data_IF_682759174772
#
_entry.id   IF_682759174772
#
_cell.length_a   1.000
_cell.length_b   1.000
_cell.length_c   1.000
_cell.angle_alpha   90.00
_cell.angle_beta   90.00
_cell.angle_gamma   90.00
#
_symmetry.space_group_name_H-M   'P 1'
#
loop_
_entity.id
_entity.type
_entity.pdbx_description
1 polymer ?
2 non-polymer ?
3 water ?
#
# COMPACT_ATOMS: atom_id res chain seq x y z
N UNK A 1 6.06 -16.77 -14.78
CA UNK A 1 7.42 -17.00 -14.18
C UNK A 1 7.54 -16.08 -12.98
N UNK A 2 8.57 -16.28 -12.14
CA UNK A 2 8.78 -15.45 -10.94
C UNK A 2 8.99 -13.99 -11.31
N UNK A 3 8.02 -13.16 -10.88
CA UNK A 3 8.03 -11.73 -11.09
C UNK A 3 9.17 -11.12 -10.25
N UNK A 4 9.83 -10.08 -10.76
CA UNK A 4 10.88 -9.40 -10.00
C UNK A 4 10.35 -8.03 -9.54
N UNK A 5 10.31 -7.84 -8.23
CA UNK A 5 9.84 -6.60 -7.61
C UNK A 5 11.05 -5.90 -7.08
N UNK A 6 11.40 -4.79 -7.74
CA UNK A 6 12.54 -3.99 -7.35
C UNK A 6 12.22 -2.98 -6.25
N UNK A 7 12.93 -3.08 -5.13
CA UNK A 7 12.72 -2.14 -4.05
C UNK A 7 13.10 -2.69 -2.72
N UNK A 8 13.05 -1.82 -1.73
CA UNK A 8 13.38 -2.17 -0.35
C UNK A 8 12.17 -2.85 0.25
N UNK A 9 12.36 -4.02 0.90
CA UNK A 9 11.21 -4.71 1.51
C UNK A 9 10.48 -3.94 2.63
N UNK A 10 11.08 -2.86 3.13
CA UNK A 10 10.45 -2.06 4.19
C UNK A 10 9.57 -0.95 3.70
N UNK A 11 9.77 -0.53 2.46
CA UNK A 11 9.01 0.54 1.88
C UNK A 11 7.54 0.15 1.69
N UNK A 12 6.61 0.89 2.33
CA UNK A 12 5.18 0.58 2.20
C UNK A 12 4.68 0.57 0.76
N UNK A 13 5.38 1.25 -0.12
CA UNK A 13 4.94 1.30 -1.49
C UNK A 13 5.31 -0.02 -2.17
N UNK A 14 6.37 -0.66 -1.67
CA UNK A 14 6.77 -1.98 -2.20
C UNK A 14 5.79 -2.98 -1.59
N UNK A 15 5.49 -2.82 -0.30
CA UNK A 15 4.53 -3.70 0.35
C UNK A 15 3.14 -3.64 -0.27
N UNK A 16 2.73 -2.50 -0.84
CA UNK A 16 1.42 -2.40 -1.48
C UNK A 16 1.35 -3.34 -2.68
N UNK A 17 2.48 -3.53 -3.35
CA UNK A 17 2.53 -4.39 -4.54
C UNK A 17 2.58 -5.85 -4.11
N UNK A 18 3.44 -6.15 -3.13
CA UNK A 18 3.58 -7.49 -2.59
C UNK A 18 2.18 -7.96 -2.13
N UNK A 19 1.42 -7.04 -1.53
CA UNK A 19 0.08 -7.32 -1.05
C UNK A 19 -0.74 -7.94 -2.18
N UNK A 20 -0.79 -7.26 -3.32
CA UNK A 20 -1.54 -7.77 -4.44
C UNK A 20 -0.92 -9.03 -5.04
N UNK A 21 0.40 -9.18 -5.01
CA UNK A 21 1.01 -10.39 -5.58
C UNK A 21 0.65 -11.64 -4.76
N UNK A 22 0.61 -11.52 -3.43
CA UNK A 22 0.24 -12.65 -2.60
C UNK A 22 -1.22 -13.01 -2.74
N UNK A 23 -2.09 -12.02 -2.88
CA UNK A 23 -3.51 -12.32 -3.02
C UNK A 23 -3.69 -13.20 -4.25
N UNK A 24 -3.06 -12.82 -5.34
CA UNK A 24 -3.11 -13.53 -6.62
C UNK A 24 -2.26 -14.82 -6.55
N UNK A 25 -1.57 -15.01 -5.43
CA UNK A 25 -0.71 -16.15 -5.25
C UNK A 25 0.37 -16.29 -6.31
N UNK A 26 0.84 -15.18 -6.87
CA UNK A 26 1.87 -15.23 -7.89
C UNK A 26 3.23 -15.38 -7.26
N UNK A 27 4.18 -15.90 -8.01
CA UNK A 27 5.56 -16.07 -7.53
C UNK A 27 6.36 -14.84 -7.87
N UNK A 28 7.22 -14.42 -6.95
CA UNK A 28 8.02 -13.23 -7.19
C UNK A 28 9.12 -13.10 -6.17
N UNK A 29 10.13 -12.31 -6.49
CA UNK A 29 11.20 -12.06 -5.53
C UNK A 29 11.38 -10.55 -5.42
N UNK A 30 11.65 -10.07 -4.21
CA UNK A 30 11.80 -8.64 -4.02
C UNK A 30 13.26 -8.36 -4.11
N UNK A 31 13.66 -7.67 -5.17
CA UNK A 31 15.07 -7.31 -5.39
C UNK A 31 15.41 -5.89 -4.95
N UNK A 32 16.26 -5.74 -3.91
CA UNK A 32 16.66 -4.39 -3.45
C UNK A 32 17.66 -3.83 -4.47
N UNK A 33 17.55 -2.54 -4.77
CA UNK A 33 18.42 -1.89 -5.74
C UNK A 33 19.05 -0.60 -5.30
N UNK A 34 20.23 -0.36 -5.87
CA UNK A 34 21.00 0.85 -5.62
C UNK A 34 20.46 1.83 -6.63
N UNK A 35 19.74 2.84 -6.15
CA UNK A 35 19.14 3.88 -7.01
C UNK A 35 20.19 4.81 -7.60
N UNK A 36 21.01 5.37 -6.72
CA UNK A 36 22.07 6.29 -7.12
C UNK A 36 23.22 6.13 -6.13
N UNK A 37 22.94 5.40 -5.05
CA UNK A 37 23.87 5.15 -3.92
C UNK A 37 25.22 4.55 -4.30
N UNK A 38 25.58 4.61 -5.58
CA UNK A 38 26.87 4.10 -6.01
C UNK A 38 27.80 5.24 -6.45
N UNK A 39 27.30 6.48 -6.40
CA UNK A 39 28.07 7.68 -6.77
C UNK A 39 28.41 7.82 -8.28
N UNK A 40 29.31 8.77 -8.60
CA UNK A 40 29.77 9.10 -9.97
C UNK A 40 28.61 9.04 -10.98
N UNK A 41 27.45 9.22 -10.38
CA UNK A 41 26.13 9.24 -10.97
C UNK A 41 25.99 9.16 -12.48
N UNK A 42 25.75 7.95 -12.96
CA UNK A 42 25.55 7.68 -14.38
C UNK A 42 24.40 6.65 -14.61
N UNK A 43 23.14 7.09 -14.36
CA UNK A 43 21.80 6.48 -14.44
C UNK A 43 21.57 4.97 -14.78
N UNK A 44 21.40 4.13 -13.75
CA UNK A 44 21.19 2.70 -14.01
C UNK A 44 19.77 2.10 -13.87
N UNK A 45 19.15 2.31 -12.71
CA UNK A 45 17.78 1.82 -12.46
C UNK A 45 16.85 2.62 -13.39
N UNK A 46 17.34 3.78 -13.82
CA UNK A 46 16.60 4.65 -14.71
C UNK A 46 16.13 3.96 -15.95
N UNK A 47 16.65 2.78 -16.18
CA UNK A 47 16.28 1.94 -17.32
C UNK A 47 14.97 1.20 -17.05
N UNK A 48 14.72 0.87 -15.78
CA UNK A 48 13.47 0.21 -15.43
C UNK A 48 12.51 1.36 -15.27
N UNK A 49 12.80 2.26 -14.33
CA UNK A 49 11.97 3.44 -14.08
C UNK A 49 12.70 4.74 -14.40
N UNK A 50 12.35 5.42 -15.51
CA UNK A 50 13.01 6.68 -15.85
C UNK A 50 12.76 7.76 -14.82
N UNK A 51 11.70 7.62 -14.02
CA UNK A 51 11.43 8.60 -12.95
C UNK A 51 12.33 8.30 -11.77
N UNK A 52 13.00 7.15 -11.82
CA UNK A 52 13.93 6.74 -10.77
C UNK A 52 13.33 6.48 -9.40
N UNK A 53 12.08 6.04 -9.38
CA UNK A 53 11.39 5.70 -8.14
C UNK A 53 11.08 4.22 -8.07
N UNK A 54 11.05 3.76 -6.84
CA UNK A 54 10.75 2.39 -6.46
C UNK A 54 9.23 2.38 -6.12
N UNK A 55 8.52 1.26 -6.40
CA UNK A 55 9.03 0.03 -6.99
C UNK A 55 8.88 -0.03 -8.49
N UNK A 56 9.47 -1.09 -9.05
CA UNK A 56 9.34 -1.38 -10.48
C UNK A 56 9.11 -2.89 -10.52
N UNK A 57 8.38 -3.36 -11.50
CA UNK A 57 8.17 -4.79 -11.56
C UNK A 57 8.46 -5.22 -12.96
N UNK A 58 9.21 -6.32 -13.09
CA UNK A 58 9.50 -6.85 -14.43
C UNK A 58 8.66 -8.12 -14.65
N UNK A 59 7.73 -8.05 -15.60
CA UNK A 59 6.89 -9.19 -15.90
C UNK A 59 7.29 -9.80 -17.25
N UNK A 60 8.32 -10.63 -17.18
CA UNK A 60 8.84 -11.23 -18.38
C UNK A 60 9.49 -10.16 -19.20
N UNK A 61 8.79 -9.68 -20.21
CA UNK A 61 9.30 -8.65 -21.11
C UNK A 61 8.76 -7.25 -20.73
N UNK A 62 7.77 -7.25 -19.86
CA UNK A 62 7.11 -6.03 -19.40
C UNK A 62 7.76 -5.44 -18.18
N UNK A 63 7.86 -4.12 -18.20
CA UNK A 63 8.40 -3.37 -17.07
C UNK A 63 7.32 -2.35 -16.72
N UNK A 64 6.96 -2.29 -15.46
CA UNK A 64 5.95 -1.35 -15.03
C UNK A 64 6.49 -0.69 -13.78
N UNK A 65 6.03 0.51 -13.55
CA UNK A 65 6.40 1.28 -12.36
C UNK A 65 5.10 2.04 -12.06
N UNK A 66 5.02 2.58 -10.83
CA UNK A 66 3.83 3.25 -10.24
C UNK A 66 3.14 2.05 -9.58
N UNK A 67 3.26 1.92 -8.28
CA UNK A 67 2.71 0.79 -7.55
C UNK A 67 1.24 0.47 -7.92
N UNK A 68 0.41 1.49 -8.08
CA UNK A 68 -0.99 1.29 -8.43
C UNK A 68 -1.16 0.83 -9.88
N UNK A 69 -0.26 1.24 -10.77
CA UNK A 69 -0.37 0.79 -12.16
C UNK A 69 0.00 -0.69 -12.15
N UNK A 70 1.02 -1.04 -11.38
CA UNK A 70 1.44 -2.41 -11.26
C UNK A 70 0.31 -3.26 -10.70
N UNK A 71 -0.30 -2.83 -9.58
CA UNK A 71 -1.40 -3.56 -8.98
C UNK A 71 -2.58 -3.77 -9.91
N UNK A 72 -2.91 -2.76 -10.70
CA UNK A 72 -4.05 -2.90 -11.56
C UNK A 72 -3.74 -3.84 -12.70
N UNK A 73 -2.54 -3.71 -13.26
CA UNK A 73 -2.10 -4.56 -14.36
C UNK A 73 -2.13 -6.04 -13.96
N UNK A 74 -1.47 -6.35 -12.86
CA UNK A 74 -1.43 -7.69 -12.34
C UNK A 74 -2.86 -8.18 -12.01
N UNK A 75 -3.72 -7.33 -11.46
CA UNK A 75 -5.08 -7.72 -11.08
C UNK A 75 -5.96 -8.10 -12.26
N UNK A 76 -5.74 -7.48 -13.41
CA UNK A 76 -6.54 -7.82 -14.58
C UNK A 76 -5.85 -8.89 -15.44
N UNK A 77 -4.52 -8.86 -15.48
CA UNK A 77 -3.75 -9.80 -16.27
C UNK A 77 -3.86 -11.19 -15.68
N UNK A 78 -3.62 -11.31 -14.39
CA UNK A 78 -3.72 -12.60 -13.76
C UNK A 78 -5.05 -12.67 -13.05
N UNK A 79 -6.11 -12.23 -13.73
CA UNK A 79 -7.46 -12.20 -13.21
C UNK A 79 -8.00 -13.47 -12.53
N UNK A 80 -7.49 -14.63 -12.95
CA UNK A 80 -7.94 -15.91 -12.43
C UNK A 80 -7.16 -16.45 -11.25
N UNK A 81 -5.83 -16.36 -11.30
CA UNK A 81 -5.05 -16.84 -10.18
C UNK A 81 -5.57 -16.14 -8.93
N UNK A 82 -5.49 -16.86 -7.81
CA UNK A 82 -5.95 -16.37 -6.51
C UNK A 82 -7.24 -15.59 -6.51
N UNK A 83 -7.33 -14.66 -5.57
CA UNK A 83 -8.50 -13.81 -5.39
C UNK A 83 -8.84 -12.97 -6.59
N UNK A 84 -10.12 -12.77 -6.79
CA UNK A 84 -10.53 -11.96 -7.89
C UNK A 84 -10.54 -10.55 -7.29
N UNK A 85 -9.47 -9.79 -7.51
CA UNK A 85 -9.41 -8.42 -6.96
C UNK A 85 -10.31 -7.48 -7.76
N UNK A 86 -10.79 -7.96 -8.89
CA UNK A 86 -11.69 -7.16 -9.71
C UNK A 86 -12.97 -7.96 -10.02
N UNK A 87 -13.78 -8.29 -8.97
CA UNK A 87 -15.02 -9.05 -9.12
C UNK A 87 -16.01 -8.31 -9.97
N UNK A 88 -16.70 -9.01 -10.86
CA UNK A 88 -17.71 -8.38 -11.70
C UNK A 88 -18.99 -8.22 -10.87
N UNK A 89 -18.95 -8.80 -9.66
CA UNK A 89 -20.05 -8.70 -8.72
C UNK A 89 -19.94 -7.38 -7.92
N UNK A 90 -18.74 -6.81 -7.85
CA UNK A 90 -18.52 -5.56 -7.13
C UNK A 90 -19.09 -4.43 -7.97
N UNK A 91 -19.50 -3.32 -7.34
CA UNK A 91 -20.03 -2.20 -8.10
C UNK A 91 -18.86 -1.59 -8.86
N UNK A 92 -19.02 -1.37 -10.16
CA UNK A 92 -17.94 -0.75 -10.96
C UNK A 92 -17.77 0.73 -10.64
N UNK A 93 -18.89 1.39 -10.32
CA UNK A 93 -18.88 2.81 -9.99
C UNK A 93 -18.16 3.00 -8.67
N UNK A 94 -18.44 2.15 -7.68
CA UNK A 94 -17.78 2.24 -6.38
C UNK A 94 -16.33 1.82 -6.46
N UNK A 95 -16.06 0.76 -7.21
CA UNK A 95 -14.70 0.31 -7.30
C UNK A 95 -13.75 1.38 -7.88
N UNK A 96 -14.16 2.08 -8.94
CA UNK A 96 -13.32 3.11 -9.57
C UNK A 96 -13.19 4.35 -8.67
N UNK A 97 -14.29 4.74 -8.02
CA UNK A 97 -14.29 5.88 -7.14
C UNK A 97 -13.36 5.66 -5.94
N UNK A 98 -13.43 4.51 -5.27
CA UNK A 98 -12.58 4.26 -4.12
C UNK A 98 -11.12 4.00 -4.39
N UNK A 99 -10.79 3.71 -5.65
CA UNK A 99 -9.38 3.48 -6.09
C UNK A 99 -8.74 4.84 -6.16
N UNK A 100 -9.49 5.81 -6.66
CA UNK A 100 -9.03 7.17 -6.73
C UNK A 100 -9.03 7.86 -5.34
N UNK A 101 -10.06 7.58 -4.53
CA UNK A 101 -10.10 8.19 -3.20
C UNK A 101 -8.82 7.82 -2.43
N UNK A 102 -8.40 6.56 -2.54
CA UNK A 102 -7.19 6.08 -1.85
C UNK A 102 -5.95 6.83 -2.35
N UNK A 103 -5.91 7.05 -3.65
CA UNK A 103 -4.81 7.69 -4.34
C UNK A 103 -4.72 9.17 -4.01
N UNK A 104 -5.86 9.83 -3.98
CA UNK A 104 -5.90 11.26 -3.73
C UNK A 104 -6.25 11.77 -2.36
N UNK A 105 -6.82 10.92 -1.51
CA UNK A 105 -7.18 11.38 -0.18
C UNK A 105 -6.56 10.66 0.95
N UNK A 106 -6.43 9.36 0.81
CA UNK A 106 -5.86 8.56 1.86
C UNK A 106 -4.34 8.59 1.76
N UNK A 107 -3.82 8.19 0.63
CA UNK A 107 -2.38 8.15 0.48
C UNK A 107 -1.62 9.44 0.82
N UNK A 108 -1.99 10.57 0.19
CA UNK A 108 -1.29 11.83 0.48
C UNK A 108 -1.29 12.27 1.93
N UNK A 109 -2.20 11.73 2.73
CA UNK A 109 -2.24 12.09 4.14
C UNK A 109 -1.62 11.02 4.99
N UNK A 110 -1.74 9.76 4.57
CA UNK A 110 -1.18 8.64 5.33
C UNK A 110 0.33 8.60 5.22
N UNK A 111 0.89 8.82 4.02
CA UNK A 111 2.34 8.76 3.91
C UNK A 111 3.14 9.77 4.73
N UNK A 112 2.75 11.08 4.72
CA UNK A 112 3.54 12.04 5.52
C UNK A 112 3.58 11.62 6.97
N UNK A 113 2.49 11.04 7.47
CA UNK A 113 2.42 10.60 8.86
C UNK A 113 3.39 9.45 9.13
N UNK A 114 3.47 8.50 8.20
CA UNK A 114 4.37 7.35 8.35
C UNK A 114 5.80 7.84 8.23
N UNK A 115 6.01 8.80 7.36
CA UNK A 115 7.32 9.35 7.16
C UNK A 115 7.87 10.13 8.37
N UNK A 116 7.08 11.03 8.92
CA UNK A 116 7.52 11.82 10.06
C UNK A 116 7.62 11.00 11.37
N UNK A 117 6.67 10.09 11.58
CA UNK A 117 6.64 9.35 12.83
C UNK A 117 7.43 8.05 12.88
N UNK A 118 7.74 7.46 11.71
CA UNK A 118 8.49 6.20 11.64
C UNK A 118 9.88 6.29 11.02
N UNK A 119 9.95 6.89 9.83
CA UNK A 119 11.19 7.01 9.08
C UNK A 119 12.21 8.00 9.67
N UNK A 120 11.79 9.25 9.87
CA UNK A 120 12.68 10.27 10.41
C UNK A 120 13.39 9.92 11.68
N UNK A 121 12.66 9.42 12.70
CA UNK A 121 13.34 9.07 13.93
C UNK A 121 14.37 7.97 13.65
N UNK A 122 14.09 7.05 12.74
CA UNK A 122 15.05 6.00 12.43
C UNK A 122 16.33 6.59 11.79
N UNK A 123 16.20 7.78 11.26
CA UNK A 123 17.31 8.48 10.64
C UNK A 123 17.89 9.59 11.51
N UNK A 124 17.55 9.62 12.78
CA UNK A 124 18.10 10.67 13.62
C UNK A 124 17.36 11.98 13.62
N UNK A 125 16.14 12.02 13.12
CA UNK A 125 15.39 13.28 13.13
C UNK A 125 14.08 13.24 13.93
N UNK A 126 13.67 14.40 14.42
CA UNK A 126 12.43 14.50 15.18
C UNK A 126 11.26 14.82 14.24
N UNK A 127 10.08 14.23 14.49
CA UNK A 127 8.89 14.47 13.68
C UNK A 127 8.57 15.96 13.61
N UNK A 128 8.11 16.43 12.45
CA UNK A 128 7.74 17.83 12.29
C UNK A 128 6.27 17.96 12.77
N UNK A 129 6.06 18.64 13.89
CA UNK A 129 4.73 18.81 14.45
C UNK A 129 3.73 19.42 13.49
N UNK A 130 4.18 20.36 12.68
CA UNK A 130 3.27 21.01 11.76
C UNK A 130 2.76 20.07 10.69
N UNK A 131 3.64 19.19 10.22
CA UNK A 131 3.31 18.20 9.18
C UNK A 131 2.40 17.13 9.74
N UNK A 132 2.71 16.67 10.94
CA UNK A 132 1.89 15.66 11.59
C UNK A 132 0.48 16.22 11.82
N UNK A 133 0.37 17.43 12.40
CA UNK A 133 -0.92 18.04 12.66
C UNK A 133 -1.73 18.26 11.46
N UNK A 134 -1.15 18.83 10.42
CA UNK A 134 -1.88 19.05 9.19
C UNK A 134 -2.45 17.73 8.63
N UNK A 135 -1.60 16.73 8.48
CA UNK A 135 -2.05 15.47 7.94
C UNK A 135 -2.90 14.58 8.80
N UNK A 136 -2.70 14.60 10.12
CA UNK A 136 -3.52 13.80 10.99
C UNK A 136 -4.96 14.31 10.89
N UNK A 137 -5.11 15.62 10.85
CA UNK A 137 -6.41 16.21 10.78
C UNK A 137 -7.09 15.99 9.44
N UNK A 138 -6.33 16.12 8.36
CA UNK A 138 -6.84 15.88 7.03
C UNK A 138 -7.24 14.41 6.86
N UNK A 139 -6.42 13.49 7.38
CA UNK A 139 -6.71 12.05 7.32
C UNK A 139 -7.92 11.78 8.17
N UNK A 140 -8.03 12.41 9.35
CA UNK A 140 -9.23 12.26 10.19
C UNK A 140 -10.52 12.58 9.42
N UNK A 141 -10.57 13.74 8.74
CA UNK A 141 -11.75 14.11 7.96
C UNK A 141 -12.01 13.07 6.86
N UNK A 142 -10.94 12.62 6.22
CA UNK A 142 -11.02 11.60 5.18
C UNK A 142 -11.60 10.30 5.79
N UNK A 143 -11.11 9.88 6.94
CA UNK A 143 -11.59 8.65 7.59
C UNK A 143 -13.05 8.74 8.15
N UNK A 144 -13.58 9.96 8.29
CA UNK A 144 -14.96 10.16 8.73
C UNK A 144 -15.86 9.80 7.56
N UNK A 145 -15.37 10.03 6.35
CA UNK A 145 -16.12 9.68 5.16
C UNK A 145 -16.06 8.16 4.92
N UNK A 146 -14.93 7.53 5.24
CA UNK A 146 -14.78 6.09 5.10
C UNK A 146 -15.74 5.46 6.12
N UNK A 147 -15.79 6.01 7.32
CA UNK A 147 -16.62 5.50 8.38
C UNK A 147 -18.10 5.45 7.98
N UNK A 148 -18.62 6.54 7.45
CA UNK A 148 -20.00 6.58 7.02
C UNK A 148 -20.23 5.61 5.86
N UNK A 149 -19.25 5.51 4.96
CA UNK A 149 -19.38 4.61 3.83
C UNK A 149 -19.34 3.14 4.26
N UNK A 150 -18.40 2.82 5.12
CA UNK A 150 -18.21 1.47 5.60
C UNK A 150 -19.32 1.01 6.56
N UNK A 151 -20.11 1.96 7.06
CA UNK A 151 -21.22 1.60 7.93
C UNK A 151 -22.29 1.04 6.96
N UNK A 152 -22.24 1.46 5.70
CA UNK A 152 -23.16 0.99 4.70
C UNK A 152 -22.64 -0.05 3.71
N UNK A 153 -21.35 -0.43 3.76
CA UNK A 153 -20.79 -1.40 2.82
C UNK A 153 -19.81 -2.24 3.55
N UNK A 154 -19.75 -3.53 3.26
CA UNK A 154 -18.82 -4.34 3.97
C UNK A 154 -17.39 -3.93 3.65
N UNK A 155 -17.15 -3.75 2.35
CA UNK A 155 -15.86 -3.31 1.86
C UNK A 155 -16.12 -2.09 1.04
N UNK A 156 -15.04 -1.43 0.61
CA UNK A 156 -15.14 -0.20 -0.19
C UNK A 156 -16.07 -0.28 -1.39
N UNK A 157 -15.90 -1.30 -2.23
CA UNK A 157 -16.72 -1.44 -3.42
C UNK A 157 -18.01 -2.26 -3.25
N UNK A 158 -18.25 -2.77 -2.04
CA UNK A 158 -19.43 -3.56 -1.80
C UNK A 158 -19.24 -4.72 -0.84
N UNK A 159 -19.87 -5.84 -1.15
CA UNK A 159 -19.83 -7.02 -0.32
C UNK A 159 -18.51 -7.74 -0.30
N UNK A 160 -17.75 -7.59 -1.35
CA UNK A 160 -16.49 -8.30 -1.45
C UNK A 160 -15.25 -7.46 -1.43
N UNK A 161 -14.16 -8.08 -1.01
CA UNK A 161 -12.85 -7.48 -0.93
C UNK A 161 -12.33 -7.34 -2.37
N UNK A 162 -11.95 -6.12 -2.74
CA UNK A 162 -11.46 -5.87 -4.07
C UNK A 162 -10.11 -5.17 -4.01
N UNK A 163 -9.62 -4.78 -5.18
CA UNK A 163 -8.35 -4.07 -5.32
C UNK A 163 -8.40 -2.78 -4.49
N UNK A 164 -9.54 -2.12 -4.48
CA UNK A 164 -9.72 -0.90 -3.72
C UNK A 164 -9.28 -1.07 -2.27
N UNK A 165 -9.63 -2.19 -1.63
CA UNK A 165 -9.26 -2.39 -0.22
C UNK A 165 -7.79 -2.77 -0.05
N UNK A 166 -7.30 -3.61 -0.96
CA UNK A 166 -5.95 -4.12 -0.90
C UNK A 166 -4.90 -3.00 -1.01
N UNK A 167 -5.21 -1.98 -1.80
CA UNK A 167 -4.31 -0.84 -2.02
C UNK A 167 -4.09 -0.03 -0.75
N UNK A 168 -4.97 -0.23 0.23
CA UNK A 168 -4.89 0.48 1.51
C UNK A 168 -4.10 -0.26 2.51
N UNK A 169 -4.02 -1.58 2.40
CA UNK A 169 -3.38 -2.38 3.43
C UNK A 169 -2.00 -2.04 4.01
N UNK A 170 -1.01 -1.75 3.16
CA UNK A 170 0.33 -1.46 3.66
C UNK A 170 0.37 -0.20 4.47
N UNK A 171 -0.33 0.84 4.03
CA UNK A 171 -0.35 2.06 4.79
C UNK A 171 -1.18 1.99 6.06
N UNK A 172 -2.24 1.17 6.10
CA UNK A 172 -3.02 1.01 7.31
C UNK A 172 -2.11 0.30 8.33
N UNK A 173 -1.35 -0.67 7.83
CA UNK A 173 -0.40 -1.44 8.63
C UNK A 173 0.61 -0.51 9.29
N UNK A 174 1.29 0.32 8.50
CA UNK A 174 2.27 1.24 9.06
C UNK A 174 1.65 2.28 9.99
N UNK A 175 0.49 2.82 9.62
CA UNK A 175 -0.22 3.79 10.46
C UNK A 175 -0.46 3.19 11.85
N UNK A 176 -0.80 1.89 11.91
CA UNK A 176 -1.05 1.21 13.18
C UNK A 176 0.15 1.15 14.12
N UNK A 177 1.35 1.31 13.58
CA UNK A 177 2.57 1.32 14.40
C UNK A 177 2.98 2.71 14.84
N UNK A 178 2.13 3.70 14.57
CA UNK A 178 2.46 5.07 14.97
C UNK A 178 1.52 5.50 16.06
N UNK A 179 1.83 6.64 16.68
CA UNK A 179 1.01 7.20 17.73
C UNK A 179 -0.32 7.68 17.12
N UNK A 180 -0.47 7.61 15.80
CA UNK A 180 -1.71 8.05 15.21
C UNK A 180 -2.55 6.89 14.83
N UNK A 181 -2.22 5.71 15.36
CA UNK A 181 -3.03 4.53 15.05
C UNK A 181 -4.48 4.80 15.49
N UNK A 182 -4.68 5.67 16.48
CA UNK A 182 -6.02 5.97 16.92
C UNK A 182 -7.00 6.49 15.87
N UNK A 183 -6.52 7.09 14.79
CA UNK A 183 -7.39 7.62 13.75
C UNK A 183 -8.25 6.49 13.20
N UNK A 184 -7.66 5.30 13.16
CA UNK A 184 -8.36 4.13 12.67
C UNK A 184 -9.17 3.48 13.78
N UNK A 185 -8.52 3.27 14.91
CA UNK A 185 -9.19 2.62 16.02
C UNK A 185 -10.45 3.31 16.50
N UNK A 186 -10.45 4.62 16.49
CA UNK A 186 -11.57 5.39 16.98
C UNK A 186 -12.75 5.39 16.07
N UNK A 187 -12.64 4.79 14.91
CA UNK A 187 -13.76 4.78 13.99
C UNK A 187 -14.14 3.32 13.86
N UNK A 188 -15.26 2.94 14.46
CA UNK A 188 -15.83 1.59 14.49
C UNK A 188 -15.77 0.78 13.23
N UNK A 189 -16.32 1.29 12.15
CA UNK A 189 -16.31 0.51 10.91
C UNK A 189 -14.99 0.51 10.22
N UNK A 190 -14.24 1.61 10.33
CA UNK A 190 -12.94 1.65 9.71
C UNK A 190 -12.13 0.55 10.41
N UNK A 191 -12.18 0.54 11.74
CA UNK A 191 -11.48 -0.45 12.57
C UNK A 191 -11.85 -1.91 12.22
N UNK A 192 -13.16 -2.21 12.16
CA UNK A 192 -13.62 -3.55 11.79
C UNK A 192 -13.07 -3.91 10.39
N UNK A 193 -13.26 -3.00 9.45
CA UNK A 193 -12.81 -3.16 8.08
C UNK A 193 -11.33 -3.47 8.02
N UNK A 194 -10.53 -2.75 8.80
CA UNK A 194 -9.08 -2.94 8.87
C UNK A 194 -8.76 -4.28 9.51
N UNK A 195 -9.48 -4.64 10.57
CA UNK A 195 -9.21 -5.90 11.20
C UNK A 195 -9.56 -7.05 10.30
N UNK A 196 -10.57 -6.85 9.45
CA UNK A 196 -10.91 -7.89 8.51
C UNK A 196 -9.76 -8.07 7.51
N UNK A 197 -9.13 -6.96 7.07
CA UNK A 197 -8.02 -7.04 6.08
C UNK A 197 -6.79 -7.78 6.64
N UNK A 198 -6.47 -7.52 7.90
CA UNK A 198 -5.31 -8.15 8.53
C UNK A 198 -5.52 -9.65 8.66
N UNK A 199 -6.77 -10.07 8.87
CA UNK A 199 -7.15 -11.48 9.00
C UNK A 199 -6.92 -12.29 7.74
N UNK A 200 -6.87 -11.62 6.59
CA UNK A 200 -6.67 -12.29 5.32
C UNK A 200 -5.34 -13.07 5.30
N UNK A 201 -5.38 -14.34 4.87
CA UNK A 201 -4.21 -15.23 4.79
C UNK A 201 -3.10 -14.60 3.94
N UNK A 202 -3.47 -14.06 2.78
CA UNK A 202 -2.51 -13.42 1.87
C UNK A 202 -1.81 -12.28 2.61
N UNK A 203 -2.60 -11.47 3.31
CA UNK A 203 -2.01 -10.38 4.03
C UNK A 203 -1.08 -10.84 5.10
N UNK A 204 -1.42 -11.95 5.74
CA UNK A 204 -0.60 -12.55 6.80
C UNK A 204 0.78 -12.87 6.29
N UNK A 205 0.80 -13.36 5.06
CA UNK A 205 2.03 -13.75 4.36
C UNK A 205 2.86 -12.49 4.11
N UNK A 206 2.21 -11.49 3.52
CA UNK A 206 2.86 -10.22 3.24
C UNK A 206 3.53 -9.64 4.49
N UNK A 207 2.78 -9.50 5.56
CA UNK A 207 3.32 -8.97 6.80
C UNK A 207 4.51 -9.78 7.24
N UNK A 208 4.40 -11.10 7.11
CA UNK A 208 5.45 -12.02 7.48
C UNK A 208 6.79 -11.74 6.80
N UNK A 209 6.71 -11.24 5.56
CA UNK A 209 7.90 -10.92 4.78
C UNK A 209 8.62 -9.58 5.09
N UNK A 210 7.96 -8.65 5.78
CA UNK A 210 8.60 -7.37 6.10
C UNK A 210 9.69 -7.60 7.13
N UNK A 211 10.94 -7.23 6.80
CA UNK A 211 12.14 -7.37 7.64
C UNK A 211 12.14 -6.37 8.79
N UNK A 212 11.05 -6.39 9.59
CA UNK A 212 10.87 -5.48 10.71
C UNK A 212 11.85 -5.78 11.85
N UNK A 213 12.56 -4.76 12.32
CA UNK A 213 13.52 -4.96 13.40
C UNK A 213 12.90 -5.43 14.70
N UNK A 214 13.75 -6.00 15.58
CA UNK A 214 13.38 -6.50 16.91
C UNK A 214 13.40 -5.36 17.91
N UNK A 215 12.64 -5.49 19.00
CA UNK A 215 12.55 -4.46 20.05
C UNK A 215 13.94 -4.07 20.57
N UNK A 216 13.97 -3.09 21.49
CA UNK A 216 15.26 -2.66 22.06
C UNK A 216 15.82 -3.82 22.91
#
# INVERSE_FOLDING_TARGET
>A
APLKLYGMPLSPNVVRVATVLNEKGLDFEIVPVDLTTGAHKQPDFLALNPFGQIPALVDGDEVLFESRAINRYIASKYASEGTDLLPATASAAKLEVWLEVESHHFYPNASPLVFQLLVRPLLGGAPDAAVVDKHAEQLAKVLDVYEAHLARNKYLAGDEFTLADANHASYLLYLSKTPKAGLVAARPHVKAWWEAIVARPAFQKTVAAIPLPPPP
#
